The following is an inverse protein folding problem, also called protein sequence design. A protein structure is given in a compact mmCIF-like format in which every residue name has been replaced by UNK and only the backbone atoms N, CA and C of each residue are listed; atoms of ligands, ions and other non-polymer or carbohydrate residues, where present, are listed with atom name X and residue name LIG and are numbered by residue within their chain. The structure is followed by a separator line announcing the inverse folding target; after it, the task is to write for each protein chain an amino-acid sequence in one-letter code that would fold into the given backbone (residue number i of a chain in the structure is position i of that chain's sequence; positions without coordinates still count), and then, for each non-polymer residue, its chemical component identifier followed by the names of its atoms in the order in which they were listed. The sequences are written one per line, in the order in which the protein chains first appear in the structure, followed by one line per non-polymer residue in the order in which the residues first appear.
data_IF_599907917575
#
_entry.id   IF_599907917575
#
_cell.length_a   1.000
_cell.length_b   1.000
_cell.length_c   1.000
_cell.angle_alpha   90.00
_cell.angle_beta   90.00
_cell.angle_gamma   90.00
#
_symmetry.space_group_name_H-M   'P 1'
#
loop_
_entity.id
_entity.type
_entity.pdbx_description
1 polymer ?
#
# COMPACT_ATOMS: atom_id res chain seq x y z
N UNK A 1 -16.17 -18.85 -37.69
CA UNK A 1 -16.20 -18.86 -36.07
C UNK A 1 -17.18 -19.48 -35.01
N UNK A 2 -17.46 -20.31 -34.45
CA UNK A 2 -18.71 -21.08 -33.76
C UNK A 2 -19.18 -20.04 -32.71
N UNK A 3 -20.64 -19.78 -32.90
CA UNK A 3 -21.14 -18.44 -31.87
C UNK A 3 -21.06 -18.93 -30.18
N UNK A 4 -20.31 -19.90 -29.64
CA UNK A 4 -20.20 -20.53 -28.16
C UNK A 4 -18.61 -20.01 -27.83
N UNK A 5 -17.95 -19.84 -29.16
CA UNK A 5 -16.25 -19.02 -29.01
C UNK A 5 -16.37 -17.50 -28.88
N UNK A 6 -17.19 -17.12 -29.39
CA UNK A 6 -17.78 -15.81 -30.09
C UNK A 6 -18.00 -15.45 -27.88
N UNK A 7 -18.88 -15.62 -27.51
CA UNK A 7 -19.40 -15.81 -26.01
C UNK A 7 -18.59 -15.90 -25.26
N UNK A 8 -17.36 -17.20 -24.90
CA UNK A 8 -16.60 -17.73 -24.20
C UNK A 8 -15.26 -16.58 -24.27
N UNK A 9 -15.14 -16.11 -25.30
CA UNK A 9 -14.04 -14.78 -25.52
C UNK A 9 -15.04 -13.39 -24.66
N UNK A 10 -15.77 -13.05 -25.42
CA UNK A 10 -16.70 -11.62 -24.40
C UNK A 10 -16.35 -12.30 -22.86
N UNK A 11 -16.93 -13.01 -22.75
CA UNK A 11 -17.13 -13.79 -21.28
C UNK A 11 -15.66 -13.62 -20.80
N UNK A 12 -14.32 -14.10 -20.97
CA UNK A 12 -13.24 -13.85 -20.80
C UNK A 12 -12.71 -12.22 -20.71
N UNK A 13 -12.62 -11.65 -21.94
CA UNK A 13 -12.87 -10.47 -21.82
C UNK A 13 -13.39 -9.44 -20.64
N UNK A 14 -15.05 -9.89 -20.33
CA UNK A 14 -14.95 -8.63 -19.48
C UNK A 14 -14.39 -9.22 -18.27
N UNK A 15 -14.54 -10.94 -17.70
CA UNK A 15 -13.80 -11.27 -16.81
C UNK A 15 -12.55 -10.63 -16.44
N UNK A 16 -11.16 -10.47 -17.35
CA UNK A 16 -10.02 -9.51 -17.71
C UNK A 16 -10.39 -8.09 -16.85
N UNK A 17 -11.70 -7.65 -17.70
CA UNK A 17 -11.52 -6.29 -17.21
C UNK A 17 -12.24 -5.83 -15.87
N UNK A 18 -12.69 -6.69 -15.86
CA UNK A 18 -13.33 -6.34 -13.82
C UNK A 18 -12.21 -6.68 -12.97
N UNK A 19 -11.37 -7.35 -13.56
CA UNK A 19 -10.00 -7.64 -12.40
C UNK A 19 -8.87 -5.95 -12.83
N UNK A 20 -8.95 -5.46 -13.52
CA UNK A 20 -8.33 -3.91 -13.93
C UNK A 20 -9.67 -2.77 -13.61
N UNK A 21 -10.67 -3.11 -13.38
CA UNK A 21 -11.53 -1.62 -13.16
C UNK A 21 -11.40 -0.81 -11.56
N UNK A 22 -10.44 -1.60 -10.85
CA UNK A 22 -10.57 -0.85 -9.25
C UNK A 22 -9.68 0.28 -9.13
N UNK A 23 -8.12 0.33 -9.65
CA UNK A 23 -7.61 1.61 -9.73
C UNK A 23 -7.61 2.70 -10.61
N UNK A 24 -8.47 1.78 -12.16
CA UNK A 24 -8.68 2.48 -12.82
C UNK A 24 -9.81 3.65 -13.01
N UNK A 25 -10.99 3.09 -11.82
CA UNK A 25 -11.87 3.99 -11.70
C UNK A 25 -11.20 4.80 -10.41
N UNK A 26 -10.22 5.30 -10.04
CA UNK A 26 -10.11 6.34 -9.03
C UNK A 26 -9.12 7.12 -9.68
N UNK A 27 -8.63 7.35 -11.15
CA UNK A 27 -7.42 7.87 -12.17
C UNK A 27 -6.29 7.18 -11.84
N UNK A 28 -5.78 5.85 -10.97
CA UNK A 28 -4.91 5.43 -10.41
C UNK A 28 -4.24 4.59 -11.53
N UNK A 29 -3.31 5.10 -12.59
CA UNK A 29 -2.56 4.90 -13.54
C UNK A 29 -1.95 3.18 -13.19
N UNK A 30 -1.69 2.38 -14.18
CA UNK A 30 -1.18 1.18 -13.97
C UNK A 30 0.31 1.95 -13.98
N UNK A 31 1.21 1.47 -13.13
CA UNK A 31 2.57 1.76 -13.13
C UNK A 31 3.38 1.58 -14.58
N UNK A 32 4.47 1.97 -15.25
CA UNK A 32 4.82 1.63 -16.32
C UNK A 32 6.34 1.41 -15.80
N UNK A 33 7.15 0.20 -15.77
CA UNK A 33 8.24 -0.28 -15.69
C UNK A 33 9.43 0.32 -15.26
N UNK A 34 9.62 1.45 -15.32
CA UNK A 34 10.51 2.36 -15.54
C UNK A 34 10.14 3.45 -14.99
N UNK A 35 9.25 3.94 -14.10
CA UNK A 35 9.11 4.74 -12.98
C UNK A 35 9.13 4.83 -11.61
N UNK A 36 10.51 5.39 -11.22
CA UNK A 36 10.20 5.28 -9.87
C UNK A 36 9.31 5.41 -8.99
N UNK A 37 8.94 4.89 -8.17
CA UNK A 37 8.00 4.58 -6.88
C UNK A 37 7.58 5.59 -5.94
N UNK A 38 8.76 5.96 -5.73
CA UNK A 38 9.32 6.83 -4.62
C UNK A 38 10.29 8.15 -5.10
N UNK A 39 9.74 8.63 -4.05
CA UNK A 39 11.03 10.15 -4.50
C UNK A 39 12.73 9.80 -4.47
N UNK A 40 13.11 10.69 -5.58
CA UNK A 40 14.91 10.21 -5.41
C UNK A 40 15.37 10.26 -4.31
N UNK A 41 15.07 10.61 -2.97
CA UNK A 41 15.57 10.53 -2.17
C UNK A 41 15.75 8.86 -1.73
N UNK A 42 14.59 8.21 -1.87
CA UNK A 42 14.54 6.82 -1.51
C UNK A 42 14.76 5.90 -2.44
N UNK A 43 15.87 5.83 -4.11
CA UNK A 43 16.08 5.93 -5.10
C UNK A 43 17.50 4.44 -4.80
N UNK A 44 17.43 4.76 -3.65
CA UNK A 44 18.28 3.06 -2.81
C UNK A 44 17.50 2.08 -2.47
N UNK A 45 16.11 2.29 -2.69
CA UNK A 45 15.23 1.56 -1.69
C UNK A 45 14.66 0.62 -2.76
N UNK A 46 15.18 0.43 -3.78
CA UNK A 46 14.65 -0.29 -5.31
C UNK A 46 13.18 -1.56 -4.73
N UNK A 47 13.91 -2.13 -3.18
CA UNK A 47 13.01 -3.23 -3.08
C UNK A 47 11.68 -3.25 -3.14
N UNK A 48 11.41 -1.54 -2.54
CA UNK A 48 9.50 -1.24 -2.24
C UNK A 48 9.11 -0.80 -3.64
N UNK A 49 9.65 -0.65 -4.50
CA UNK A 49 9.18 -0.49 -6.30
C UNK A 49 8.95 -1.43 -6.46
N UNK A 50 9.99 -2.64 -6.82
CA UNK A 50 9.35 -3.76 -7.21
C UNK A 50 8.37 -4.71 -6.40
N UNK A 51 8.07 -4.36 -5.21
CA UNK A 51 7.08 -4.99 -4.68
C UNK A 51 5.74 -4.02 -4.64
N UNK A 52 5.80 -3.06 -4.93
CA UNK A 52 4.78 -2.33 -4.82
C UNK A 52 4.04 -2.64 -6.89
N UNK A 53 5.02 -2.54 -7.38
CA UNK A 53 4.51 -3.30 -8.59
C UNK A 53 4.15 -4.85 -8.85
N UNK A 54 4.71 -5.42 -8.12
CA UNK A 54 4.20 -7.24 -8.14
C UNK A 54 2.85 -7.54 -7.65
N UNK A 55 2.72 -6.44 -6.90
CA UNK A 55 1.33 -6.12 -6.22
C UNK A 55 0.03 -5.21 -6.64
N UNK A 56 0.62 -4.60 -7.90
CA UNK A 56 -0.47 -3.70 -8.70
C UNK A 56 -0.77 -2.74 -8.06
N UNK A 57 0.08 -2.19 -7.33
CA UNK A 57 -0.19 -0.70 -6.38
C UNK A 57 -0.52 0.31 -7.15
N UNK A 58 -1.00 1.23 -7.02
CA UNK A 58 -0.72 2.50 -7.65
C UNK A 58 0.61 3.44 -6.80
N UNK A 59 1.14 4.16 -8.06
CA UNK A 59 2.24 4.86 -7.37
C UNK A 59 1.46 6.82 -6.60
N UNK A 60 2.02 6.86 -5.77
CA UNK A 60 1.18 7.79 -4.39
C UNK A 60 2.17 9.14 -4.98
N UNK A 61 3.37 8.96 -5.24
CA UNK A 61 4.14 10.21 -5.64
C UNK A 61 3.95 11.08 -6.70
N UNK A 62 3.86 11.86 -6.63
CA UNK A 62 3.33 12.91 -7.65
C UNK A 62 1.99 12.94 -8.33
N UNK A 63 0.95 12.23 -7.60
CA UNK A 63 -0.10 12.14 -7.41
C UNK A 63 -0.87 14.13 -7.29
N UNK A 64 -1.65 14.61 -7.83
CA UNK A 64 -2.42 15.67 -7.89
C UNK A 64 -3.71 16.07 -6.84
N UNK A 65 -4.35 15.02 -6.93
CA UNK A 65 -5.85 15.43 -6.75
C UNK A 65 -5.86 15.65 -5.19
N UNK A 66 -6.24 16.51 -5.12
CA UNK A 66 -6.69 17.51 -3.68
C UNK A 66 -7.82 16.52 -2.82
N UNK A 67 -8.75 15.69 -3.79
CA UNK A 67 -9.87 15.30 -3.15
C UNK A 67 -10.06 13.60 -2.51
N UNK A 68 -8.30 12.96 -2.38
CA UNK A 68 -7.94 11.81 -1.89
C UNK A 68 -7.32 12.03 -1.12
N UNK A 69 -7.28 11.28 -0.11
CA UNK A 69 -6.00 10.98 1.54
C UNK A 69 -6.31 9.60 1.07
N UNK A 70 -4.79 8.82 0.83
CA UNK A 70 -4.33 7.89 0.88
C UNK A 70 -3.02 7.74 1.82
N UNK A 71 -3.28 6.46 2.90
CA UNK A 71 -2.51 6.36 3.40
C UNK A 71 -2.02 4.50 3.50
N UNK A 72 -0.89 4.50 2.81
CA UNK A 72 -0.43 2.77 2.56
C UNK A 72 0.82 2.41 3.58
N UNK A 73 0.59 1.49 4.34
CA UNK A 73 1.91 0.45 4.66
C UNK A 73 2.07 -0.94 4.00
N UNK A 74 3.62 -0.27 3.65
CA UNK A 74 4.00 -1.68 2.70
C UNK A 74 4.72 -2.15 4.14
N UNK A 75 4.99 -3.69 4.27
CA UNK A 75 6.21 -4.62 5.04
C UNK A 75 6.77 -5.31 3.73
N UNK A 76 7.87 -5.54 4.05
CA UNK A 76 8.66 -5.99 2.78
C UNK A 76 9.67 -6.84 3.85
N UNK A 77 9.35 -8.74 3.74
CA UNK A 77 10.53 -9.38 4.53
C UNK A 77 11.51 -9.90 3.87
N UNK A 78 12.91 -10.35 4.23
CA UNK A 78 13.79 -10.51 3.41
C UNK A 78 14.00 -11.93 3.32
N UNK A 79 13.60 -12.58 4.67
CA UNK A 79 13.58 -14.14 4.77
C UNK A 79 12.76 -15.15 4.86
N UNK A 80 11.91 -15.25 3.81
CA UNK A 80 10.87 -16.54 3.37
C UNK A 80 9.64 -15.87 3.95
N UNK A 81 9.47 -14.47 4.87
CA UNK A 81 8.02 -14.25 4.95
C UNK A 81 7.03 -13.93 3.72
N UNK A 82 6.11 -12.91 4.00
CA UNK A 82 5.43 -13.28 3.45
C UNK A 82 5.11 -11.18 3.43
N UNK A 83 5.00 -10.68 2.16
CA UNK A 83 5.31 -8.96 1.73
C UNK A 83 3.56 -8.75 2.08
N UNK A 84 3.22 -7.79 2.70
CA UNK A 84 2.19 -7.30 2.71
C UNK A 84 2.38 -5.74 2.67
N UNK A 85 0.83 -5.23 2.23
CA UNK A 85 0.38 -4.13 1.89
C UNK A 85 -1.17 -3.64 2.39
N UNK A 86 -1.46 -2.72 3.04
CA UNK A 86 -2.53 -2.03 3.71
C UNK A 86 -2.37 -0.88 3.23
N UNK A 87 -3.86 -0.52 2.18
CA UNK A 87 -3.53 0.74 1.45
C UNK A 87 -4.93 1.31 2.22
N UNK A 88 -5.45 2.64 2.67
CA UNK A 88 -6.55 3.05 3.17
C UNK A 88 -7.17 3.86 2.16
N UNK A 89 -7.51 4.44 1.55
CA UNK A 89 -8.45 5.30 0.30
C UNK A 89 -9.75 6.33 1.17
N UNK A 90 -9.99 7.29 1.62
CA UNK A 90 -10.66 8.38 1.36
C UNK A 90 -10.90 9.03 0.18
N UNK A 91 -12.26 9.07 -0.54
CA UNK A 91 -12.15 9.79 -0.97
C UNK A 91 -13.91 10.17 -1.25
N UNK A 92 -14.59 11.36 -1.62
CA UNK A 92 -15.88 11.78 -2.01
C UNK A 92 -16.84 11.41 -1.81
N UNK A 93 -16.77 9.67 -2.05
CA UNK A 93 -17.41 8.66 -2.78
C UNK A 93 -17.56 7.29 -1.90
N UNK A 94 -16.37 6.63 -1.27
CA UNK A 94 -16.62 5.75 -0.28
C UNK A 94 -14.95 5.58 0.42
N UNK A 95 -14.73 5.43 2.13
CA UNK A 95 -14.14 4.98 2.63
C UNK A 95 -13.77 3.64 2.66
N UNK A 96 -12.60 3.37 2.09
CA UNK A 96 -12.29 1.82 1.79
C UNK A 96 -10.64 1.38 2.59
N UNK A 97 -10.62 -0.10 2.92
CA UNK A 97 -9.42 -0.27 2.84
C UNK A 97 -9.71 -1.60 2.04
N UNK A 98 -7.89 -1.60 1.33
CA UNK A 98 -7.22 -2.58 0.62
C UNK A 98 -6.33 -3.25 1.58
N UNK A 99 -6.75 -4.56 1.27
CA UNK A 99 -5.58 -5.48 2.49
C UNK A 99 -5.26 -6.26 1.12
N UNK A 100 -3.96 -6.63 1.08
CA UNK A 100 -3.42 -7.16 0.42
C UNK A 100 -1.94 -8.14 1.41
N UNK A 101 -2.74 -9.58 1.37
CA UNK A 101 -1.83 -10.32 2.14
C UNK A 101 -1.40 -12.07 1.23
N UNK A 102 -0.36 -11.98 0.65
CA UNK A 102 0.09 -12.66 -0.01
C UNK A 102 0.26 -14.07 0.65
N UNK A 103 -0.60 -14.85 0.43
CA UNK A 103 -1.04 -16.54 1.15
C UNK A 103 -0.24 -17.35 0.28
N UNK A 104 0.68 -17.59 0.91
CA UNK A 104 1.41 -19.02 0.30
C UNK A 104 0.78 -20.66 0.07
N UNK A 105 -0.33 -20.63 -0.82
CA UNK A 105 -0.57 -21.85 -1.10
C UNK A 105 0.29 -22.61 -2.43
N UNK A 106 0.86 -23.36 -1.27
CA UNK A 106 2.07 -24.33 -1.80
C UNK A 106 2.18 -24.70 -3.20
N UNK A 107 1.35 -24.00 -4.26
CA UNK A 107 1.68 -23.95 -5.89
C UNK A 107 1.44 -22.49 -6.58
N UNK A 108 1.12 -21.79 -6.15
CA UNK A 108 1.08 -20.68 -6.87
C UNK A 108 0.85 -19.16 -5.43
N UNK A 109 1.47 -18.50 -5.86
CA UNK A 109 1.31 -17.08 -5.33
C UNK A 109 -0.19 -16.82 -5.51
N UNK A 110 -0.72 -16.82 -4.44
CA UNK A 110 -2.40 -15.72 -4.86
C UNK A 110 -2.46 -14.74 -3.59
N UNK A 111 -2.41 -13.79 -4.76
CA UNK A 111 -2.30 -12.40 -3.73
C UNK A 111 -3.93 -11.91 -3.05
N UNK A 112 -4.57 -12.54 -2.20
CA UNK A 112 -5.88 -12.02 -1.82
C UNK A 112 -5.75 -10.43 -1.59
N UNK A 113 -6.91 -9.64 -2.16
CA UNK A 113 -7.22 -8.52 -2.60
C UNK A 113 -8.49 -8.52 -1.45
N UNK A 114 -8.67 -8.03 -0.32
CA UNK A 114 -9.90 -7.62 0.43
C UNK A 114 -9.91 -6.08 0.29
N UNK A 115 -11.52 -5.99 -0.25
CA UNK A 115 -11.95 -4.39 0.07
C UNK A 115 -13.13 -4.63 1.50
N UNK A 116 -12.66 -3.70 2.22
CA UNK A 116 -13.32 -3.34 3.12
C UNK A 116 -13.95 -2.36 2.73
N UNK A 117 -15.24 -1.90 3.01
CA UNK A 117 -15.82 -0.62 3.67
C UNK A 117 -15.63 0.02 5.19
N UNK A 118 -15.15 1.22 5.19
CA UNK A 118 -14.98 1.60 6.68
C UNK A 118 -16.29 3.01 6.85
N UNK A 119 -16.73 2.80 8.68
CA UNK A 119 -17.09 4.12 8.48
C UNK A 119 -16.55 5.43 8.62
N UNK A 120 -16.87 6.70 8.21
CA UNK A 120 -16.20 8.05 8.97
C UNK A 120 -16.02 7.76 10.01
N UNK A 121 -16.58 7.35 11.18
CA UNK A 121 -15.97 7.23 12.35
C UNK A 121 -14.83 6.39 12.50
N UNK A 122 -14.31 5.46 11.80
CA UNK A 122 -13.41 4.44 12.08
C UNK A 122 -12.17 5.42 11.35
N UNK A 123 -12.31 6.01 9.68
CA UNK A 123 -11.37 6.70 9.66
C UNK A 123 -11.25 7.73 10.36
N UNK A 124 -11.88 8.31 11.47
CA UNK A 124 -11.65 9.84 11.85
C UNK A 124 -10.75 8.62 13.26
N UNK A 125 -11.26 8.02 13.69
CA UNK A 125 -10.44 7.56 14.58
C UNK A 125 -9.16 7.10 14.05
N UNK A 126 -8.96 6.69 13.27
CA UNK A 126 -7.27 6.14 12.81
C UNK A 126 -6.49 6.99 12.53
N UNK A 127 -7.49 8.51 11.67
CA UNK A 127 -6.37 9.28 11.46
C UNK A 127 -6.35 10.93 12.64
N UNK A 128 -6.86 10.51 13.49
CA UNK A 128 -6.54 11.10 14.69
C UNK A 128 -5.53 10.56 15.57
N UNK A 129 -5.96 9.09 15.63
CA UNK A 129 -4.05 8.79 16.55
C UNK A 129 -3.12 8.83 14.79
N UNK A 130 -3.09 8.51 14.10
CA UNK A 130 -2.21 9.20 13.12
C UNK A 130 -1.65 10.78 13.26
N UNK A 131 -2.11 11.16 13.25
CA UNK A 131 -2.01 12.43 13.40
C UNK A 131 -1.27 13.10 14.45
N UNK A 132 -1.92 12.34 15.70
CA UNK A 132 -0.98 12.40 17.14
C UNK A 132 0.79 11.53 16.79
N UNK A 133 0.42 11.43 15.51
CA UNK A 133 2.53 10.82 15.45
C UNK A 133 2.70 11.99 14.87
N UNK A 134 4.17 13.23 14.99
CA UNK A 134 3.87 13.60 14.40
C UNK A 134 5.26 13.96 13.25
N UNK A 135 3.84 13.55 11.89
CA UNK A 135 4.87 12.81 10.76
C UNK A 135 5.57 13.97 9.93
N UNK A 136 5.10 15.18 10.15
CA UNK A 136 6.56 16.19 9.66
C UNK A 136 7.88 16.36 10.59
N UNK A 137 7.47 15.97 11.32
CA UNK A 137 9.36 15.72 12.28
C UNK A 137 9.78 14.48 12.07
N UNK A 138 8.76 13.76 12.12
CA UNK A 138 9.07 12.45 12.28
C UNK A 138 10.63 11.72 11.23
N UNK A 139 11.46 10.94 12.14
CA UNK A 139 12.57 10.96 10.92
C UNK A 139 12.06 9.94 9.58
N UNK A 140 13.05 10.50 8.50
CA UNK A 140 11.90 9.95 7.14
C UNK A 140 12.78 8.56 6.66
N UNK A 141 13.81 8.17 7.97
CA UNK A 141 14.92 6.83 7.24
C UNK A 141 15.04 6.58 8.68
N UNK A 142 15.28 5.29 9.28
CA UNK A 142 16.08 4.35 10.33
C UNK A 142 16.72 3.35 9.87
N UNK A 143 18.21 3.65 9.60
CA UNK A 143 19.11 2.44 8.50
C UNK A 143 19.66 1.58 10.09
N UNK A 144 18.93 1.02 10.91
CA UNK A 144 19.24 0.11 12.04
C UNK A 144 20.26 -0.52 11.02
N UNK A 145 21.23 -0.95 11.24
CA UNK A 145 22.81 -2.63 10.84
C UNK A 145 21.94 -3.61 10.76
N UNK A 146 20.84 -3.68 11.18
CA UNK A 146 20.12 -4.92 11.12
C UNK A 146 19.42 -5.75 10.16
N UNK A 147 20.31 -6.70 9.52
CA UNK A 147 20.62 -6.93 8.25
C UNK A 147 19.56 -8.23 8.14
N UNK A 148 18.89 -8.62 9.51
CA UNK A 148 17.78 -9.79 9.33
C UNK A 148 16.35 -8.76 9.87
N UNK A 149 15.37 -8.58 9.12
CA UNK A 149 13.72 -8.74 9.62
C UNK A 149 13.15 -8.31 8.57
N UNK A 150 12.33 -7.54 8.87
CA UNK A 150 11.31 -6.45 8.35
C UNK A 150 11.28 -5.32 8.03
N UNK A 151 11.27 -4.84 6.45
CA UNK A 151 11.68 -3.58 6.44
C UNK A 151 9.82 -2.63 6.01
N UNK A 152 9.87 -1.43 6.38
CA UNK A 152 8.45 -0.89 6.09
C UNK A 152 8.24 0.44 5.81
N UNK A 153 7.64 0.42 4.39
CA UNK A 153 7.39 1.80 4.09
C UNK A 153 6.09 2.21 4.11
N UNK A 154 5.77 3.01 5.13
CA UNK A 154 4.77 4.41 5.23
C UNK A 154 4.76 5.49 4.42
N UNK A 155 3.63 5.41 3.88
CA UNK A 155 3.86 6.26 2.45
C UNK A 155 2.08 7.05 3.09
N UNK A 156 2.13 8.28 2.92
CA UNK A 156 0.83 9.09 3.64
C UNK A 156 0.24 10.49 2.16
N UNK A 157 -0.30 10.28 1.58
CA UNK A 157 -0.93 11.36 0.85
C UNK A 157 -1.93 12.03 0.94
N UNK A 158 -2.00 13.33 1.40
CA UNK A 158 -3.18 14.00 1.97
C UNK A 158 -2.70 15.19 1.71
N UNK A 159 -4.23 16.32 1.39
CA UNK A 159 -4.41 17.90 0.73
C UNK A 159 -3.02 18.09 -0.11
N UNK A 160 -2.83 16.93 -1.13
CA UNK A 160 -2.07 17.50 -2.17
C UNK A 160 -0.45 17.25 -2.35
N UNK A 161 -0.05 16.45 -0.81
CA UNK A 161 1.45 15.82 -0.31
C UNK A 161 1.36 14.83 -0.10
N UNK A 162 2.62 14.62 -0.58
CA UNK A 162 2.93 13.00 -0.42
C UNK A 162 4.21 13.44 0.48
N UNK A 163 4.08 12.10 1.88
CA UNK A 163 5.13 11.79 2.86
C UNK A 163 5.61 10.32 2.80
N UNK A 164 6.69 9.87 2.56
CA UNK A 164 7.36 8.36 2.83
C UNK A 164 8.17 8.57 3.36
N UNK A 165 7.87 7.27 4.47
CA UNK A 165 9.28 6.80 5.69
C UNK A 165 9.51 5.56 5.77
N UNK A 166 10.78 5.05 5.83
CA UNK A 166 11.20 4.36 5.47
C UNK A 166 11.60 3.60 7.19
N UNK A 167 11.19 1.99 7.38
CA UNK A 167 12.01 1.43 9.02
C UNK A 167 12.53 0.32 8.79
N UNK A 168 13.45 0.16 8.88
CA UNK A 168 14.36 -1.26 8.70
C UNK A 168 14.38 -2.06 10.08
N UNK A 169 13.40 -3.18 10.39
CA UNK A 169 13.08 -3.60 11.51
C UNK A 169 13.00 -3.03 13.22
N UNK A 170 11.80 -1.89 13.23
CA UNK A 170 11.55 -1.23 13.89
C UNK A 170 11.15 -1.80 15.43
N UNK A 171 11.28 -3.55 15.20
CA UNK A 171 11.12 -4.28 16.64
C UNK A 171 12.46 -4.14 17.70
N UNK A 172 13.26 -4.27 17.22
CA UNK A 172 14.60 -3.66 17.98
C UNK A 172 14.95 -2.61 18.57
N UNK A 173 13.95 -1.45 18.10
CA UNK A 173 14.43 -0.04 19.16
C UNK A 173 13.79 0.82 19.93
N UNK A 174 14.32 1.28 20.22
CA UNK A 174 13.96 2.46 21.09
C UNK A 174 13.89 3.35 20.61
N UNK A 175 12.58 4.91 21.34
CA UNK A 175 12.12 5.97 20.89
C UNK A 175 10.86 5.81 19.52
N UNK A 176 11.84 6.20 18.66
CA UNK A 176 11.38 6.49 17.08
C UNK A 176 10.49 4.85 17.11
N UNK A 177 10.99 4.26 17.02
CA UNK A 177 10.76 3.11 16.24
C UNK A 177 9.51 2.08 17.10
N UNK A 178 9.57 2.55 18.81
CA UNK A 178 8.27 2.22 19.44
C UNK A 178 7.36 3.15 18.43
N UNK A 179 7.01 4.59 18.75
CA UNK A 179 6.18 5.11 17.86
C UNK A 179 5.96 4.21 16.88
N UNK A 180 6.88 4.37 15.62
CA UNK A 180 6.39 3.62 14.14
C UNK A 180 5.59 2.56 14.44
N UNK A 181 6.14 1.56 15.53
CA UNK A 181 5.27 -0.26 15.93
C UNK A 181 3.74 0.61 16.17
N UNK A 182 3.50 1.24 17.16
CA UNK A 182 2.28 1.80 17.29
C UNK A 182 1.51 2.46 15.95
N UNK A 183 2.31 3.24 14.72
CA UNK A 183 1.77 3.26 13.43
C UNK A 183 0.98 1.95 13.12
N UNK A 184 2.10 1.00 12.84
CA UNK A 184 1.94 -0.14 12.05
C UNK A 184 0.53 -1.27 12.71
N UNK A 185 0.59 -0.85 14.51
CA UNK A 185 -1.24 -1.30 14.67
C UNK A 185 -1.95 -0.95 14.21
N UNK A 186 -2.12 0.60 14.09
CA UNK A 186 -2.94 0.81 14.06
C UNK A 186 -4.00 0.53 12.52
N UNK A 187 -2.66 -0.13 11.45
CA UNK A 187 -3.41 -0.57 10.10
C UNK A 187 -3.57 -1.78 10.21
N UNK A 188 -3.04 -2.27 11.20
CA UNK A 188 -3.38 -4.28 11.11
C UNK A 188 -4.86 -4.11 12.19
N UNK A 189 -4.89 -3.17 13.20
CA UNK A 189 -6.53 -3.14 14.11
C UNK A 189 -7.15 -2.99 13.31
N UNK A 190 -7.43 -2.23 12.08
CA UNK A 190 -8.86 -2.02 11.50
C UNK A 190 -9.11 -3.65 10.36
N UNK A 191 -10.43 -3.62 11.32
CA UNK A 191 -11.22 -4.85 10.15
C UNK A 191 -12.21 -4.97 8.98
#
# INVERSE_FOLDING_TARGET
MNLKHRFLFLLLVVLINCKTSHFENLGLVKPVKNISYLPPEFEKFDIFSYNLFELNEPKLFGLKDENIEIYRLTSVISFGGDNSVVTIIKNNLDNSIYKFIKVDSFKKRRILKKKIKISDLEFKNFTSNLNSFDIQNFPKNNFNNVDDGIQYLLEIYKNGKYSAFIRNNPQTGKNADAKFLGIIKLFYDLK
#
